data_IF_336774693525
#
_entry.id   IF_336774693525
#
_cell.length_a   1.000
_cell.length_b   1.000
_cell.length_c   1.000
_cell.angle_alpha   90.00
_cell.angle_beta   90.00
_cell.angle_gamma   90.00
#
_symmetry.space_group_name_H-M   'P 1'
#
loop_
_entity.id
_entity.type
_entity.pdbx_description
1 polymer ?
#
# COMPACT_ATOMS: atom_id res chain seq x y z
N UNK A 1 0.21 13.10 2.40
CA UNK A 1 -0.29 11.89 2.47
C UNK A 1 -0.82 11.22 1.26
N UNK A 2 -0.56 9.81 0.70
CA UNK A 2 -0.62 9.35 -0.72
C UNK A 2 -1.96 8.54 -0.70
N UNK A 3 -2.79 8.77 -1.49
CA UNK A 3 -3.91 7.82 -1.51
C UNK A 3 -3.75 7.03 -3.18
N UNK A 4 -4.34 5.70 -2.55
CA UNK A 4 -4.20 4.33 -3.85
C UNK A 4 -5.82 4.16 -3.96
N UNK A 5 -5.68 4.56 -5.11
CA UNK A 5 -7.36 3.66 -5.79
C UNK A 5 -6.63 2.88 -7.15
N UNK A 6 -7.95 1.72 -6.70
CA UNK A 6 -7.98 0.16 -7.41
C UNK A 6 -8.43 1.09 -9.45
N UNK A 7 -7.83 1.02 -10.45
CA UNK A 7 -8.49 1.31 -12.03
C UNK A 7 -9.98 0.62 -11.92
N UNK A 8 -10.69 1.49 -12.34
CA UNK A 8 -12.44 1.27 -12.84
C UNK A 8 -12.00 0.05 -13.92
N UNK A 9 -13.37 -0.84 -13.80
CA UNK A 9 -14.07 -1.51 -15.21
C UNK A 9 -14.66 -0.16 -16.08
N UNK A 10 -14.99 0.48 -15.85
CA UNK A 10 -15.83 1.76 -16.78
C UNK A 10 -14.44 2.77 -16.74
N UNK A 11 -14.35 3.19 -18.25
CA UNK A 11 -13.25 4.03 -18.45
C UNK A 11 -13.70 4.31 -20.09
N UNK A 12 -13.15 5.47 -20.16
CA UNK A 12 -13.25 6.15 -21.78
C UNK A 12 -12.63 5.45 -22.78
N UNK A 13 -13.49 5.68 -23.91
CA UNK A 13 -12.80 5.13 -25.06
C UNK A 13 -11.51 5.24 -25.89
N UNK A 14 -11.24 6.91 -25.59
CA UNK A 14 -9.83 7.25 -26.11
C UNK A 14 -8.80 7.68 -24.78
N UNK A 15 -8.20 7.58 -25.46
CA UNK A 15 -6.55 7.89 -24.36
C UNK A 15 -6.91 9.37 -23.80
N UNK A 16 -6.50 9.49 -22.40
CA UNK A 16 -6.94 9.99 -21.57
C UNK A 16 -5.97 9.69 -20.49
N UNK A 17 -5.79 11.03 -19.63
CA UNK A 17 -4.66 11.19 -18.08
C UNK A 17 -5.69 10.41 -17.50
N UNK A 18 -4.81 8.94 -17.13
CA UNK A 18 -5.34 8.18 -16.14
C UNK A 18 -6.34 8.60 -14.90
N UNK A 19 -6.33 9.75 -14.69
CA UNK A 19 -7.46 10.22 -12.89
C UNK A 19 -8.95 11.21 -14.18
N UNK A 20 -8.45 10.64 -15.77
CA UNK A 20 -9.87 11.11 -16.46
C UNK A 20 -10.48 9.99 -16.93
N UNK A 21 -9.32 8.82 -17.14
CA UNK A 21 -9.71 7.56 -17.96
C UNK A 21 -11.16 6.76 -17.03
N UNK A 22 -10.38 6.93 -15.70
CA UNK A 22 -11.10 6.03 -14.96
C UNK A 22 -12.55 6.34 -14.84
N UNK A 23 -13.10 5.79 -15.06
CA UNK A 23 -15.32 6.17 -14.54
C UNK A 23 -15.99 5.41 -13.90
N UNK A 24 -15.36 4.67 -12.51
CA UNK A 24 -15.90 3.82 -11.88
C UNK A 24 -16.47 4.58 -10.88
N UNK A 25 -17.53 4.51 -10.12
CA UNK A 25 -18.20 5.33 -8.98
C UNK A 25 -17.20 5.30 -8.10
N UNK A 26 -16.64 4.23 -7.31
CA UNK A 26 -15.69 4.58 -6.25
C UNK A 26 -14.68 5.18 -6.73
N UNK A 27 -14.02 5.11 -7.44
CA UNK A 27 -12.61 5.95 -8.13
C UNK A 27 -13.07 7.61 -8.14
N UNK A 28 -13.76 7.81 -8.96
CA UNK A 28 -14.52 8.97 -8.45
C UNK A 28 -15.07 9.68 -7.55
N UNK A 29 -15.42 8.74 -5.89
CA UNK A 29 -15.46 9.67 -5.13
C UNK A 29 -14.46 9.20 -4.84
N UNK A 30 -12.95 8.66 -4.29
CA UNK A 30 -11.38 8.11 -4.04
C UNK A 30 -11.07 9.72 -4.87
N UNK A 31 -11.14 10.23 -6.17
CA UNK A 31 -10.65 11.17 -7.05
C UNK A 31 -11.04 12.87 -5.84
N UNK A 32 -12.61 12.61 -5.71
CA UNK A 32 -12.58 13.73 -4.54
C UNK A 32 -12.66 13.85 -3.00
N UNK A 33 -11.89 12.96 -2.60
CA UNK A 33 -12.11 12.78 -1.41
C UNK A 33 -10.60 13.10 -1.59
N UNK A 34 -9.70 12.66 -2.24
CA UNK A 34 -8.17 13.51 -2.25
C UNK A 34 -8.14 14.99 -2.91
N UNK A 35 -8.99 14.92 -3.77
CA UNK A 35 -8.80 16.55 -4.29
C UNK A 35 -9.46 17.57 -3.40
N UNK A 36 -10.05 17.02 -2.55
CA UNK A 36 -10.87 17.99 -1.39
C UNK A 36 -9.75 18.32 -0.25
N UNK A 37 -9.04 17.31 0.38
CA UNK A 37 -8.22 16.77 1.53
C UNK A 37 -6.27 17.74 0.62
N UNK A 38 -6.11 17.70 -0.67
CA UNK A 38 -4.92 18.07 -1.27
C UNK A 38 -4.10 17.00 -0.95
N UNK A 39 -4.59 15.56 -1.10
CA UNK A 39 -3.95 14.42 -1.07
C UNK A 39 -3.66 13.94 -2.29
N UNK A 40 -2.15 13.24 -2.50
CA UNK A 40 -1.67 12.82 -3.87
C UNK A 40 -2.77 11.71 -4.20
N UNK A 41 -2.89 11.24 -5.51
CA UNK A 41 -3.51 10.21 -5.83
C UNK A 41 -2.60 9.39 -6.79
N UNK A 42 -2.52 8.21 -6.27
CA UNK A 42 -1.72 6.93 -7.67
C UNK A 42 -2.94 6.32 -7.84
N UNK A 43 -3.05 5.68 -9.36
CA UNK A 43 -4.00 4.20 -9.39
C UNK A 43 -2.82 3.11 -10.51
N UNK A 44 -3.59 1.89 -9.00
CA UNK A 44 -3.08 0.71 -9.50
C UNK A 44 -4.06 0.20 -10.56
N UNK A 45 -3.08 -0.08 -12.05
CA UNK A 45 -3.58 -0.77 -12.81
C UNK A 45 -3.03 -2.10 -12.67
N UNK A 46 -3.90 -3.19 -12.97
CA UNK A 46 -3.30 -4.27 -13.76
C UNK A 46 -2.80 -4.65 -14.96
N UNK A 47 -3.02 -3.40 -15.85
CA UNK A 47 -2.22 -4.01 -17.31
C UNK A 47 -0.52 -2.84 -16.80
N UNK A 48 -0.26 -1.39 -16.42
CA UNK A 48 0.55 -0.71 -16.19
C UNK A 48 1.67 -0.28 -14.67
N UNK A 49 0.60 -1.12 -14.01
CA UNK A 49 1.09 -0.81 -12.53
C UNK A 49 0.89 0.23 -12.23
N UNK A 50 1.26 1.12 -10.80
CA UNK A 50 1.03 2.38 -10.50
C UNK A 50 1.00 3.48 -11.30
N UNK A 51 0.49 4.17 -11.48
CA UNK A 51 0.15 5.40 -12.67
C UNK A 51 -0.10 6.68 -11.84
N UNK A 52 0.69 7.29 -12.80
CA UNK A 52 0.54 8.90 -12.13
C UNK A 52 -0.93 9.54 -12.74
N UNK A 53 -1.25 10.33 -12.18
CA UNK A 53 -2.97 10.85 -12.64
C UNK A 53 -3.27 11.62 -13.92
N UNK A 54 -1.90 12.45 -14.26
CA UNK A 54 -1.87 12.99 -15.81
C UNK A 54 -1.27 12.19 -16.68
N UNK A 55 -0.88 10.77 -16.48
CA UNK A 55 -0.30 9.93 -17.15
C UNK A 55 -1.09 9.43 -18.09
N UNK A 56 -1.33 9.65 -19.34
CA UNK A 56 -2.14 9.53 -20.82
C UNK A 56 -1.82 8.20 -20.88
N UNK A 57 -2.31 7.12 -20.68
CA UNK A 57 -3.16 5.71 -21.11
C UNK A 57 -4.18 5.60 -22.36
N UNK A 58 -3.67 4.50 -23.24
CA UNK A 58 -4.90 3.56 -23.90
C UNK A 58 -5.97 3.33 -23.07
N UNK A 59 -7.30 3.32 -23.28
CA UNK A 59 -8.14 1.81 -22.72
C UNK A 59 -7.98 0.51 -22.88
N UNK A 60 -8.17 0.11 -21.56
CA UNK A 60 -7.75 -1.66 -21.72
C UNK A 60 -8.92 -1.93 -20.48
N UNK A 61 -9.10 -3.52 -21.14
CA UNK A 61 -9.89 -4.80 -20.03
C UNK A 61 -9.00 -5.42 -19.53
N UNK A 62 -8.45 -5.53 -19.10
CA UNK A 62 -7.18 -6.13 -17.98
C UNK A 62 -7.46 -6.05 -16.44
N UNK A 63 -7.78 -7.17 -15.55
CA UNK A 63 -8.27 -6.93 -14.54
C UNK A 63 -7.35 -7.77 -13.58
N UNK A 64 -7.10 -7.82 -12.31
CA UNK A 64 -6.48 -8.48 -11.16
C UNK A 64 -7.06 -9.60 -10.98
N UNK A 65 -7.56 -11.20 -11.21
CA UNK A 65 -7.83 -11.92 -10.68
C UNK A 65 -7.30 -13.10 -10.18
N UNK A 66 -5.92 -13.52 -11.28
CA UNK A 66 -5.26 -14.41 -10.07
C UNK A 66 -4.31 -14.72 -9.84
N UNK A 67 -4.02 -15.55 -9.23
CA UNK A 67 -2.18 -15.24 -8.02
C UNK A 67 -1.10 -15.02 -9.38
N UNK A 68 -1.17 -15.48 -10.30
CA UNK A 68 -0.22 -14.79 -11.43
C UNK A 68 -0.32 -13.46 -11.67
N UNK A 69 -1.18 -12.67 -12.11
CA UNK A 69 -1.83 -11.15 -11.83
C UNK A 69 -1.17 -10.73 -11.07
N UNK A 70 -1.37 -10.79 -9.44
CA UNK A 70 -0.74 -10.20 -8.38
C UNK A 70 0.54 -10.39 -8.57
N UNK A 71 0.96 -11.65 -8.78
CA UNK A 71 2.79 -11.65 -8.58
C UNK A 71 3.31 -10.76 -10.26
N UNK A 72 2.46 -10.76 -11.11
CA UNK A 72 2.99 -9.87 -12.01
C UNK A 72 3.24 -8.22 -11.92
N UNK A 73 2.05 -8.29 -11.56
CA UNK A 73 1.78 -6.99 -11.04
C UNK A 73 2.41 -6.12 -9.97
N UNK A 74 2.76 -7.02 -8.88
CA UNK A 74 3.94 -6.82 -7.67
C UNK A 74 5.06 -6.55 -8.36
N UNK A 75 5.77 -7.56 -9.06
CA UNK A 75 7.39 -7.12 -9.92
C UNK A 75 7.18 -5.75 -10.46
N UNK A 76 5.75 -5.33 -11.65
CA UNK A 76 5.98 -4.80 -12.20
C UNK A 76 6.12 -2.66 -11.01
N UNK A 77 5.59 -2.75 -10.06
CA UNK A 77 5.23 -1.90 -9.16
C UNK A 77 6.31 -1.60 -7.89
N UNK A 78 7.02 -2.76 -7.27
CA UNK A 78 8.02 -2.62 -6.27
C UNK A 78 9.05 -0.94 -6.31
N UNK A 79 9.96 -1.09 -7.71
CA UNK A 79 10.87 0.30 -7.62
C UNK A 79 9.76 1.23 -7.08
N UNK A 80 8.87 1.65 -7.89
CA UNK A 80 7.98 2.80 -8.02
C UNK A 80 7.18 2.68 -6.34
N UNK A 81 6.96 1.49 -6.09
CA UNK A 81 6.46 1.73 -4.40
C UNK A 81 7.27 1.75 -3.44
N UNK A 82 8.82 1.86 -3.72
CA UNK A 82 9.59 2.19 -2.73
C UNK A 82 9.83 3.31 -2.84
N UNK A 83 9.89 4.03 -4.27
CA UNK A 83 9.77 5.45 -4.05
C UNK A 83 8.89 6.04 -3.39
N UNK A 84 7.48 5.81 -3.47
CA UNK A 84 6.74 6.54 -2.72
C UNK A 84 6.22 5.99 -1.22
N UNK A 85 6.54 4.40 -0.68
CA UNK A 85 7.07 4.45 0.49
C UNK A 85 8.41 5.35 1.34
N UNK A 86 9.22 5.80 0.56
CA UNK A 86 9.91 6.82 1.30
C UNK A 86 9.66 8.24 1.46
N UNK A 87 8.80 8.48 0.24
CA UNK A 87 7.73 9.93 0.00
C UNK A 87 7.03 10.34 0.80
N UNK A 88 5.99 9.72 1.35
CA UNK A 88 5.30 9.57 2.28
C UNK A 88 5.05 9.01 3.40
N UNK A 89 4.57 9.68 4.85
CA UNK A 89 4.51 8.85 6.06
C UNK A 89 2.91 8.32 6.03
N UNK A 90 2.05 8.47 5.43
CA UNK A 90 0.81 7.61 5.31
C UNK A 90 0.62 7.34 4.24
N UNK A 91 0.32 6.16 3.42
CA UNK A 91 -0.50 5.77 2.53
C UNK A 91 -1.70 4.79 2.51
N UNK A 92 -2.79 5.33 2.20
CA UNK A 92 -4.49 5.47 2.82
C UNK A 92 -4.72 4.38 1.19
N UNK A 93 -5.19 3.13 0.82
CA UNK A 93 -5.13 2.04 -0.03
C UNK A 93 -6.96 1.59 0.10
N UNK A 94 -7.47 2.14 -0.74
CA UNK A 94 -8.81 2.28 -0.99
C UNK A 94 -9.45 1.15 -2.54
N UNK A 95 -8.93 0.38 -2.07
CA UNK A 95 -9.54 -0.57 -3.42
C UNK A 95 -9.80 -2.54 -3.29
N UNK A 96 -10.36 -3.16 -4.12
CA UNK A 96 -11.06 -4.42 -4.20
C UNK A 96 -10.01 -5.05 -3.37
N UNK A 97 -10.37 -6.54 -2.85
CA UNK A 97 -9.52 -7.29 -2.18
C UNK A 97 -7.97 -7.93 -3.18
N UNK A 98 -8.71 -8.13 -4.36
CA UNK A 98 -7.02 -8.57 -5.62
C UNK A 98 -6.18 -7.83 -5.49
N UNK A 99 -6.53 -6.65 -5.72
CA UNK A 99 -5.34 -5.63 -5.85
C UNK A 99 -4.94 -5.55 -4.38
N UNK A 100 -5.20 -5.02 -3.21
CA UNK A 100 -5.09 -5.00 -2.23
C UNK A 100 -3.89 -6.32 -1.72
N UNK A 101 -4.07 -7.11 -2.46
CA UNK A 101 -3.43 -8.65 -2.57
C UNK A 101 -1.71 -7.84 -2.98
N UNK A 102 -1.89 -7.57 -3.99
CA UNK A 102 -0.49 -6.89 -4.81
C UNK A 102 0.50 -6.05 -3.59
N UNK A 103 -0.45 -5.14 -2.61
CA UNK A 103 0.54 -4.38 -1.81
C UNK A 103 0.67 -5.48 -0.52
N UNK A 104 -0.10 -6.23 -0.38
CA UNK A 104 0.25 -7.09 0.79
C UNK A 104 1.53 -7.42 1.81
N UNK A 105 2.54 -7.55 0.44
CA UNK A 105 3.99 -8.15 1.34
C UNK A 105 4.47 -6.86 1.83
N UNK A 106 4.20 -5.80 1.80
CA UNK A 106 5.16 -4.42 1.81
C UNK A 106 4.36 -3.56 2.81
N UNK A 107 3.11 -4.21 3.66
CA UNK A 107 2.05 -3.25 4.40
C UNK A 107 3.20 -3.32 5.80
N UNK A 108 3.26 -2.28 6.41
CA UNK A 108 3.55 -1.85 7.49
C UNK A 108 2.89 -0.50 7.94
N UNK A 109 3.56 0.14 9.25
CA UNK A 109 2.97 1.35 9.86
C UNK A 109 2.12 2.44 9.13
N UNK A 110 3.07 2.59 7.73
CA UNK A 110 2.80 3.31 7.07
C UNK A 110 1.24 3.68 6.42
N UNK A 111 0.96 1.66 6.46
CA UNK A 111 -0.25 1.73 5.27
C UNK A 111 -1.91 1.75 6.61
N UNK A 112 -2.59 2.43 5.98
CA UNK A 112 -3.99 2.15 6.05
C UNK A 112 -4.46 1.93 5.03
N UNK A 113 -5.37 0.68 5.03
CA UNK A 113 -5.81 -0.32 4.45
C UNK A 113 -7.76 -0.52 4.81
N UNK A 114 -7.97 0.46 3.59
CA UNK A 114 -10.11 0.39 4.09
C UNK A 114 -10.14 -0.99 3.45
N UNK A 115 -10.93 -1.57 4.46
CA UNK A 115 -11.86 -2.84 4.13
C UNK A 115 -13.28 -2.32 4.95
N UNK A 116 -14.07 -3.20 3.89
CA UNK A 116 -15.62 -3.03 3.95
C UNK A 116 -16.41 -4.40 3.67
N UNK A 117 -16.82 -4.98 4.40
CA UNK A 117 -17.50 -6.72 3.94
C UNK A 117 -18.46 -6.56 2.78
N UNK A 118 -18.95 -5.45 2.79
CA UNK A 118 -20.32 -5.39 1.89
C UNK A 118 -19.24 -4.81 0.21
N UNK A 119 -18.50 -5.08 0.15
CA UNK A 119 -17.43 -4.46 -1.12
C UNK A 119 -17.97 -3.19 -1.54
N UNK A 120 -18.27 -2.87 -2.75
CA UNK A 120 -17.86 -1.47 -3.48
C UNK A 120 -19.08 -1.03 -2.77
N UNK A 121 -20.30 -1.13 -2.15
CA UNK A 121 -20.94 -0.13 -1.54
C UNK A 121 -20.48 0.26 -0.31
N UNK A 122 -19.71 -0.67 0.47
CA UNK A 122 -19.29 -0.16 1.75
C UNK A 122 -18.25 0.77 1.80
N UNK A 123 -17.19 0.32 0.42
CA UNK A 123 -16.38 1.59 -0.14
C UNK A 123 -17.05 3.14 -0.37
N UNK A 124 -18.13 2.81 -0.93
CA UNK A 124 -18.65 4.14 -1.31
C UNK A 124 -19.07 4.86 0.14
N UNK A 125 -19.60 3.92 1.01
CA UNK A 125 -20.39 4.97 2.34
C UNK A 125 -19.28 5.50 3.25
N UNK A 126 -18.13 4.07 2.94
CA UNK A 126 -16.70 4.99 4.13
C UNK A 126 -16.16 6.46 3.51
N UNK A 127 -15.87 6.36 2.08
CA UNK A 127 -15.48 7.55 1.74
C UNK A 127 -16.40 8.56 1.18
N UNK A 128 -17.45 8.57 1.64
CA UNK A 128 -18.33 9.74 1.49
C UNK A 128 -19.07 10.23 3.57
N UNK A 129 -18.40 9.39 4.01
CA UNK A 129 -17.90 10.06 5.75
C UNK A 129 -16.78 10.22 5.41
N UNK A 130 -15.66 10.17 4.77
CA UNK A 130 -14.49 10.82 5.15
C UNK A 130 -14.68 12.26 4.09
N UNK A 131 -15.36 12.25 3.23
CA UNK A 131 -15.48 13.41 3.03
C UNK A 131 -16.24 14.56 3.24
N UNK A 132 -16.85 14.12 4.33
CA UNK A 132 -17.91 15.61 5.22
C UNK A 132 -16.70 16.13 6.59
N UNK A 133 -15.67 15.23 6.33
CA UNK A 133 -14.93 15.53 7.73
C UNK A 133 -13.69 16.06 7.17
N UNK A 134 -13.24 17.01 8.37
CA UNK A 134 -12.09 17.73 8.26
C UNK A 134 -10.61 17.04 8.02
N UNK A 135 -9.71 17.64 7.94
CA UNK A 135 -8.21 16.48 8.10
C UNK A 135 -8.02 15.82 9.33
N UNK A 136 -8.12 16.39 10.11
CA UNK A 136 -7.59 15.84 11.80
C UNK A 136 -8.74 15.03 11.91
N UNK A 137 -10.40 15.13 11.58
CA UNK A 137 -11.00 14.03 11.90
C UNK A 137 -11.22 12.65 11.02
N UNK A 138 -10.52 13.09 9.49
CA UNK A 138 -10.31 12.01 9.17
C UNK A 138 -8.91 11.16 9.47
N UNK A 139 -8.22 12.11 9.59
CA UNK A 139 -7.09 11.09 10.41
C UNK A 139 -6.89 10.35 11.50
N UNK A 140 -8.03 10.76 12.49
CA UNK A 140 -8.31 10.13 13.50
C UNK A 140 -9.14 8.93 13.24
N UNK A 141 -10.00 9.32 12.59
CA UNK A 141 -11.20 7.50 11.24
C UNK A 141 -10.74 7.15 11.07
N UNK A 142 -9.46 7.07 10.34
CA UNK A 142 -8.72 6.50 9.11
C UNK A 142 -7.47 5.34 10.30
N UNK A 143 -7.42 6.04 11.29
CA UNK A 143 -6.57 5.07 12.09
C UNK A 143 -7.28 3.62 12.44
N UNK A 144 -8.63 3.66 12.52
CA UNK A 144 -8.94 2.13 12.93
C UNK A 144 -8.37 1.14 11.39
N UNK A 145 -7.37 1.72 10.89
CA UNK A 145 -7.60 0.93 9.70
C UNK A 145 -6.24 0.77 9.05
N UNK A 146 -5.19 1.25 10.53
CA UNK A 146 -3.81 1.41 10.25
C UNK A 146 -3.46 -0.22 10.09
N UNK A 147 -2.36 -0.50 9.85
CA UNK A 147 -1.72 -1.89 9.17
C UNK A 147 -0.91 -1.71 10.62
N UNK A 148 -0.72 -2.45 11.91
CA UNK A 148 0.01 -2.48 12.80
C UNK A 148 1.24 -3.87 12.93
N UNK A 149 2.17 -3.47 12.88
CA UNK A 149 3.03 -5.02 13.41
C UNK A 149 2.34 -6.10 14.08
N UNK A 150 2.71 -7.06 14.39
CA UNK A 150 2.33 -8.01 15.48
C UNK A 150 3.20 -7.42 16.65
N UNK A 151 4.54 -7.63 16.51
CA UNK A 151 5.29 -6.68 17.94
C UNK A 151 4.50 -5.96 18.05
N UNK A 152 3.98 -4.60 17.74
CA UNK A 152 3.55 -3.34 18.24
C UNK A 152 2.61 -3.45 18.82
N UNK A 153 1.53 -4.13 18.20
CA UNK A 153 0.21 -4.37 18.60
C UNK A 153 0.12 -5.33 19.69
N UNK A 154 1.59 -6.43 20.39
CA UNK A 154 1.56 -6.93 21.45
C UNK A 154 2.71 -6.00 22.50
N UNK A 155 3.50 -5.22 22.19
CA UNK A 155 3.99 -4.26 22.70
C UNK A 155 3.47 -3.54 23.35
N UNK A 156 2.41 -2.53 23.11
CA UNK A 156 1.17 -1.69 23.60
C UNK A 156 0.38 -2.70 24.24
N UNK A 157 0.23 -4.27 24.10
CA UNK A 157 -0.60 -4.52 25.24
C UNK A 157 0.32 -5.01 26.33
N UNK A 158 1.40 -5.11 26.58
CA UNK A 158 2.25 -5.49 27.35
C UNK A 158 3.12 -4.96 28.50
N UNK A 159 3.30 -3.74 27.69
CA UNK A 159 3.72 -2.47 29.13
C UNK A 159 2.56 -0.90 28.75
N UNK A 160 2.41 -0.54 29.79
CA UNK A 160 2.05 0.41 30.36
C UNK A 160 0.91 1.05 29.98
N UNK A 161 -0.62 1.03 30.35
CA UNK A 161 -1.48 1.92 31.14
C UNK A 161 -2.79 1.57 31.10
N UNK A 162 -2.81 0.89 32.82
CA UNK A 162 -4.32 -0.12 33.22
C UNK A 162 -5.35 1.19 32.92
N UNK A 163 -5.47 2.60 32.59
CA UNK A 163 -6.14 3.67 32.49
C UNK A 163 -6.68 4.70 31.42
N UNK A 164 -6.62 3.93 30.43
CA UNK A 164 -7.24 4.46 29.02
C UNK A 164 -7.57 3.11 28.83
N UNK A 165 -8.53 2.76 29.72
CA UNK A 165 -9.74 1.52 29.23
C UNK A 165 -10.39 1.83 28.80
N UNK A 166 -10.79 2.81 27.03
CA UNK A 166 -11.94 3.04 26.01
C UNK A 166 -11.17 2.86 24.86
N UNK A 167 -10.42 1.56 24.42
CA UNK A 167 -10.07 0.94 22.75
C UNK A 167 -11.55 1.02 22.45
N UNK A 168 -11.82 1.53 21.47
CA UNK A 168 -13.92 1.37 20.88
C UNK A 168 -13.45 -0.29 20.48
N UNK A 169 -14.36 -1.03 20.91
CA UNK A 169 -14.95 -1.79 20.45
C UNK A 169 -15.52 -2.39 19.02
N UNK A 170 -15.49 -1.33 18.63
CA UNK A 170 -15.41 -1.64 16.73
C UNK A 170 -14.25 -1.61 16.49
N UNK A 171 -13.15 -1.32 17.09
CA UNK A 171 -11.38 -1.29 16.52
C UNK A 171 -10.57 -2.73 16.09
N UNK A 172 -10.52 -2.63 15.21
CA UNK A 172 -10.15 -4.14 14.66
C UNK A 172 -8.98 -4.45 15.32
N UNK A 173 -9.64 -5.33 15.54
CA UNK A 173 -8.31 -5.96 16.94
C UNK A 173 -7.00 -6.64 16.47
N UNK A 174 -6.60 -6.87 15.20
CA UNK A 174 -6.20 -7.76 14.43
C UNK A 174 -5.11 -7.23 13.42
N UNK A 175 -3.79 -7.83 14.08
CA UNK A 175 -2.51 -8.13 13.01
C UNK A 175 -3.23 -8.55 11.88
N UNK A 176 -2.22 -8.00 10.54
CA UNK A 176 -2.36 -8.25 9.01
C UNK A 176 -2.83 -9.40 9.22
N UNK A 177 -2.06 -10.60 9.42
CA UNK A 177 -2.86 -11.92 8.97
C UNK A 177 -4.20 -12.33 9.32
N UNK A 178 -4.59 -11.59 11.01
CA UNK A 178 -6.03 -11.76 11.31
C UNK A 178 -7.58 -11.32 10.79
N UNK A 179 -6.94 -9.63 9.82
CA UNK A 179 -8.30 -8.72 9.17
C UNK A 179 -8.41 -10.13 7.71
N UNK A 180 -7.54 -10.36 7.29
CA UNK A 180 -7.80 -10.93 6.09
C UNK A 180 -8.60 -12.36 6.02
N UNK A 181 -8.00 -13.43 7.00
CA UNK A 181 -8.61 -14.94 6.91
C UNK A 181 -9.61 -15.32 7.75
N UNK A 182 -10.18 -14.15 8.61
CA UNK A 182 -11.20 -14.47 9.23
C UNK A 182 -11.20 -15.47 10.12
N UNK A 183 -9.81 -15.79 10.41
CA UNK A 183 -9.45 -16.68 11.89
C UNK A 183 -9.47 -16.18 12.95
N UNK A 184 -10.36 -16.80 14.21
CA UNK A 184 -10.54 -16.08 15.50
C UNK A 184 -8.53 -16.34 16.19
N UNK A 185 -7.65 -16.38 15.52
CA UNK A 185 -6.43 -16.88 16.52
C UNK A 185 -5.61 -15.93 15.65
N UNK A 186 -4.46 -15.46 16.03
CA UNK A 186 -3.50 -14.60 15.98
C UNK A 186 -2.09 -15.58 16.25
N UNK A 187 -1.49 -16.94 15.26
CA UNK A 187 -0.63 -17.82 15.75
C UNK A 187 0.65 -17.02 14.86
N UNK A 188 0.98 -16.00 15.85
CA UNK A 188 2.18 -15.40 15.53
C UNK A 188 3.68 -15.93 15.72
N UNK A 189 3.57 -17.30 16.53
CA UNK A 189 4.70 -18.33 16.93
C UNK A 189 5.17 -18.95 15.94
N UNK A 190 4.28 -19.12 14.96
CA UNK A 190 4.47 -19.97 13.46
C UNK A 190 4.85 -19.20 12.23
N UNK A 191 4.56 -17.53 12.64
CA UNK A 191 5.28 -16.88 11.56
C UNK A 191 6.41 -15.99 11.95
N UNK A 192 6.51 -16.10 13.41
CA UNK A 192 8.27 -15.12 13.77
C UNK A 192 9.03 -16.07 12.98
N UNK A 193 9.27 -17.12 13.09
CA UNK A 193 10.11 -17.99 12.68
C UNK A 193 10.53 -18.15 11.16
N UNK A 194 9.55 -18.22 10.48
CA UNK A 194 9.43 -17.71 9.20
C UNK A 194 9.74 -16.31 8.29
N UNK A 195 9.58 -15.28 9.58
CA UNK A 195 9.73 -13.62 8.92
C UNK A 195 11.51 -13.35 9.73
N UNK A 196 11.54 -14.07 10.65
CA UNK A 196 12.92 -14.02 10.90
C UNK A 196 14.27 -14.68 9.83
N UNK A 197 13.71 -15.62 10.00
CA UNK A 197 15.01 -16.47 8.85
C UNK A 197 14.33 -15.56 7.27
N UNK A 198 13.37 -15.64 7.21
CA UNK A 198 13.68 -14.53 5.41
C UNK A 198 13.86 -13.33 5.99
N UNK A 199 14.10 -12.90 7.07
CA UNK A 199 14.87 -11.18 7.27
C UNK A 199 16.61 -11.45 7.16
N UNK A 200 16.96 -12.46 7.80
CA UNK A 200 18.31 -12.74 7.93
C UNK A 200 18.67 -13.35 6.27
N UNK A 201 17.70 -14.01 5.54
CA UNK A 201 18.01 -14.32 4.03
C UNK A 201 18.06 -12.61 3.17
N UNK A 202 16.83 -11.97 3.20
CA UNK A 202 17.19 -10.51 2.65
C UNK A 202 18.29 -9.74 3.15
N UNK A 203 18.89 -9.48 4.31
CA UNK A 203 19.90 -8.73 4.50
C UNK A 203 20.89 -9.25 4.57
N UNK A 204 21.20 -10.80 4.15
CA UNK A 204 22.60 -11.17 3.96
C UNK A 204 22.87 -10.97 2.27
N UNK A 205 21.76 -11.23 1.55
CA UNK A 205 21.43 -10.74 -0.13
C UNK A 205 21.51 -9.49 -0.34
N UNK A 206 21.37 -8.49 0.28
CA UNK A 206 21.67 -6.99 0.59
C UNK A 206 23.04 -6.94 0.96
N UNK A 207 23.61 -7.48 2.10
CA UNK A 207 25.09 -7.35 1.98
C UNK A 207 25.78 -7.88 1.38
N UNK A 208 25.67 -9.26 0.00
CA UNK A 208 26.26 -9.57 -0.36
C UNK A 208 26.16 -8.60 -1.71
N UNK A 209 25.10 -8.15 -2.54
CA UNK A 209 25.01 -7.23 -3.55
C UNK A 209 25.75 -6.04 -3.60
N UNK A 210 26.04 -5.22 -2.19
CA UNK A 210 26.69 -4.78 -1.89
C UNK A 210 28.04 -4.60 -1.61
N UNK A 211 28.85 -5.79 -1.71
CA UNK A 211 29.57 -6.27 -1.69
C UNK A 211 30.35 -6.53 -3.11
N UNK A 212 29.40 -7.26 -3.94
CA UNK A 212 29.39 -6.99 -5.50
C UNK A 212 29.34 -6.38 -6.49
N UNK A 213 28.72 -4.77 -5.68
CA UNK A 213 28.27 -3.58 -6.33
C UNK A 213 29.89 -2.78 -6.31
N UNK A 214 30.35 -3.01 -4.73
CA UNK A 214 31.95 -2.16 -3.95
C UNK A 214 33.12 -2.89 -5.06
N UNK A 215 32.87 -3.99 -5.29
CA UNK A 215 33.97 -4.57 -5.74
C UNK A 215 33.82 -4.18 -7.30
N UNK A 216 32.97 -3.56 -7.87
CA UNK A 216 32.49 -3.24 -9.13
C UNK A 216 33.42 -1.71 -9.66
N UNK A 217 33.79 -0.95 -8.25
CA UNK A 217 33.77 0.16 -8.78
C UNK A 217 34.95 0.66 -8.53
N UNK A 218 36.13 -0.30 -8.07
CA UNK A 218 37.35 -0.18 -7.48
C UNK A 218 37.96 -0.55 -9.40
N UNK A 219 37.63 -0.61 -9.92
CA UNK A 219 38.35 -0.58 -11.75
C UNK A 219 37.78 0.40 -12.44
N UNK A 220 37.84 1.76 -12.45
CA UNK A 220 38.02 2.87 -13.29
C UNK A 220 38.54 4.05 -13.05
N UNK A 221 39.14 4.20 -12.07
CA UNK A 221 39.54 6.23 -12.05
C UNK A 221 40.89 5.45 -11.90
N UNK A 222 41.85 5.03 -12.69
CA UNK A 222 43.08 5.32 -13.30
C UNK A 222 43.15 5.42 -14.20
N UNK A 223 43.06 6.07 -15.28
CA UNK A 223 43.59 6.71 -16.23
C UNK A 223 42.99 8.05 -16.33
N UNK A 224 44.28 9.00 -16.18
CA UNK A 224 44.23 10.24 -17.39
C UNK A 224 45.17 11.12 -15.65
N UNK A 225 46.03 10.66 -16.08
CA UNK A 225 47.02 12.09 -15.36
C UNK A 225 48.19 11.65 -16.24
N UNK A 226 48.39 11.80 -17.25
CA UNK A 226 49.45 12.74 -18.18
C UNK A 226 48.54 13.05 -19.49
N UNK A 227 49.14 14.60 -19.19
CA UNK A 227 49.01 15.55 -20.41
C UNK A 227 49.37 16.99 -19.84
N UNK A 228 49.82 17.90 -19.46
CA UNK A 228 50.66 18.72 -20.19
C UNK A 228 51.46 19.27 -18.53
#
# INVERSE_FOLDING_TARGET
MVVFAGCSQKKLLDPAPAIELNQGQLFRSIKRLAAQNNFDLKILSGKYGILEPDQVIKPYNQKIKTQADIIRVREKIIIKLRQIWRDYDIILVIMGGKYRQVFQPFFDNKFYVVFDKRGIGGFLSVVSRYRKLRTPQLLQDIAQFQILECSEFLWNRWYFNPFQKTLDVNRPHCCFYCTFKGEKGCDFAKLYSLYYEKQLEDTTFIQDLSKIENQKVVITSKLNSSQR
#
